data_IF_173863757952
#
_entry.id   IF_173863757952
#
_cell.length_a   1.000
_cell.length_b   1.000
_cell.length_c   1.000
_cell.angle_alpha   90.00
_cell.angle_beta   90.00
_cell.angle_gamma   90.00
#
_symmetry.space_group_name_H-M   'P 1'
#
loop_
_entity.id
_entity.type
_entity.pdbx_description
1 polymer ?
#
# COMPACT_ATOMS: atom_id res chain seq x y z
N UNK A 1 4.76 -14.40 -11.78
CA UNK A 1 3.68 -14.48 -11.75
C UNK A 1 3.07 -14.01 -10.51
N UNK A 2 2.59 -12.74 -10.66
CA UNK A 2 1.37 -12.07 -9.49
C UNK A 2 -0.09 -12.77 -9.52
N UNK A 3 -0.55 -13.33 -8.27
CA UNK A 3 -2.06 -14.07 -7.86
C UNK A 3 -2.69 -13.38 -8.45
N UNK A 4 -3.84 -13.52 -9.35
CA UNK A 4 -5.08 -13.27 -9.27
C UNK A 4 -5.80 -12.92 -7.72
N UNK A 5 -6.16 -11.48 -7.78
CA UNK A 5 -6.98 -11.07 -6.32
C UNK A 5 -8.25 -12.02 -6.05
N UNK A 6 -8.15 -12.93 -5.25
CA UNK A 6 -9.26 -13.76 -5.14
C UNK A 6 -10.58 -12.79 -4.25
N UNK A 7 -10.31 -12.26 -3.50
CA UNK A 7 -11.03 -11.61 -2.43
C UNK A 7 -10.37 -10.14 -1.83
N UNK A 8 -11.08 -8.94 -2.00
CA UNK A 8 -10.89 -8.04 -1.59
C UNK A 8 -11.32 -7.99 0.01
N UNK A 9 -10.03 -7.20 1.05
CA UNK A 9 -10.56 -7.50 2.63
C UNK A 9 -10.42 -5.90 2.75
N UNK A 10 -11.52 -5.66 3.77
CA UNK A 10 -10.67 -4.42 4.69
C UNK A 10 -9.85 -4.92 5.93
N UNK A 11 -9.11 -3.36 5.80
CA UNK A 11 -7.85 -3.44 6.47
C UNK A 11 -7.41 -2.32 7.70
N UNK A 12 -7.50 -2.60 8.46
CA UNK A 12 -6.63 -0.81 8.98
C UNK A 12 -4.78 -0.94 8.97
N UNK A 13 -4.63 0.07 7.98
CA UNK A 13 -3.71 0.12 8.00
C UNK A 13 -2.62 1.98 8.62
N UNK A 14 -1.67 1.15 8.96
CA UNK A 14 -0.41 2.28 9.85
C UNK A 14 1.04 2.50 9.31
N UNK A 15 0.49 3.87 9.09
CA UNK A 15 1.85 4.40 8.51
C UNK A 15 2.34 4.63 9.91
N UNK A 16 4.22 3.78 9.97
CA UNK A 16 4.57 4.55 10.92
C UNK A 16 6.05 4.99 10.30
N UNK A 17 6.67 6.25 10.51
CA UNK A 17 7.81 6.86 9.69
C UNK A 17 8.76 6.44 11.02
N UNK A 18 9.10 6.52 11.85
CA UNK A 18 10.00 6.00 12.78
C UNK A 18 10.66 4.39 12.36
N UNK A 19 9.56 3.70 12.56
CA UNK A 19 9.95 2.12 12.20
C UNK A 19 10.21 2.26 10.71
N UNK A 20 9.89 3.29 9.80
CA UNK A 20 9.94 3.23 8.37
C UNK A 20 8.72 1.97 8.14
N UNK A 21 7.37 1.77 8.15
CA UNK A 21 6.51 1.04 7.72
C UNK A 21 5.68 1.12 7.44
N UNK A 22 4.55 0.42 6.97
CA UNK A 22 3.16 0.31 6.73
C UNK A 22 2.77 -1.04 6.89
N UNK A 23 2.12 -0.90 8.31
CA UNK A 23 1.64 -2.47 9.15
C UNK A 23 0.55 -2.12 8.66
N UNK A 24 -0.40 -3.35 8.69
CA UNK A 24 -1.73 -3.83 8.90
C UNK A 24 -2.32 -4.78 9.81
N UNK A 25 -3.68 -4.60 9.91
CA UNK A 25 -4.25 -5.00 11.16
C UNK A 25 -6.01 -5.55 10.60
N UNK A 26 -6.58 -6.11 11.18
CA UNK A 26 -8.12 -6.93 10.53
C UNK A 26 -9.11 -5.53 10.62
N UNK A 27 -8.73 -5.08 11.79
CA UNK A 27 -9.23 -3.48 11.99
C UNK A 27 -8.63 -2.80 12.78
N UNK A 28 -9.34 -1.70 13.32
CA UNK A 28 -8.24 -0.69 14.23
C UNK A 28 -8.48 -1.13 15.78
N UNK A 29 -8.97 -2.02 16.71
CA UNK A 29 -9.05 -2.95 17.62
C UNK A 29 -8.19 -3.73 18.05
N UNK A 30 -7.87 -4.46 16.55
CA UNK A 30 -7.24 -5.39 17.17
C UNK A 30 -5.31 -5.57 17.07
N UNK A 31 -4.48 -5.92 18.19
CA UNK A 31 -3.65 -5.66 18.35
C UNK A 31 -2.54 -6.62 17.39
N UNK A 32 -2.84 -7.29 16.67
CA UNK A 32 -2.25 -8.56 16.07
C UNK A 32 -1.91 -8.11 14.66
N UNK A 33 -0.87 -7.92 14.37
CA UNK A 33 -0.51 -7.27 12.80
C UNK A 33 -1.17 -8.30 12.14
N UNK A 34 -1.34 -8.33 10.69
CA UNK A 34 -1.24 -9.12 9.53
C UNK A 34 -0.32 -9.15 8.59
N UNK A 35 0.63 -7.72 8.79
CA UNK A 35 1.80 -7.72 7.89
C UNK A 35 2.02 -6.55 7.86
N UNK A 36 3.78 -6.50 7.24
CA UNK A 36 4.24 -5.45 7.16
C UNK A 36 4.78 -4.87 6.28
N UNK A 37 4.29 -3.35 5.47
CA UNK A 37 5.41 -3.22 4.30
C UNK A 37 6.83 -2.83 4.93
N UNK A 38 7.68 -2.94 4.66
CA UNK A 38 8.87 -1.97 4.51
C UNK A 38 9.44 -0.64 3.45
N UNK A 39 9.57 0.49 4.21
CA UNK A 39 9.55 1.27 2.92
C UNK A 39 10.79 0.85 2.39
N UNK A 40 11.98 0.49 2.80
CA UNK A 40 13.00 -0.20 2.02
C UNK A 40 12.13 -1.33 0.93
N UNK A 41 11.25 -1.54 0.60
CA UNK A 41 11.25 -2.56 -0.01
C UNK A 41 9.63 -2.33 -1.06
N UNK A 42 9.95 -0.95 -1.14
CA UNK A 42 9.23 -0.31 -2.13
C UNK A 42 9.73 0.36 -2.79
N UNK A 43 9.61 -0.39 -4.07
CA UNK A 43 10.18 -0.24 -5.83
C UNK A 43 9.03 1.58 -6.03
N UNK A 44 7.94 1.37 -5.82
CA UNK A 44 7.31 1.81 -7.35
C UNK A 44 5.95 2.29 -6.00
N UNK A 45 4.92 3.77 -6.63
CA UNK A 45 3.78 3.24 -6.07
C UNK A 45 3.07 4.13 -7.22
N UNK A 46 1.53 3.68 -7.76
CA UNK A 46 1.41 4.17 -9.02
C UNK A 46 -0.34 4.05 -9.08
N UNK A 47 -1.09 4.83 -9.68
CA UNK A 47 -2.38 4.24 -9.87
C UNK A 47 -2.62 3.51 -10.35
N UNK A 48 -3.27 2.21 -10.01
CA UNK A 48 -3.76 1.32 -11.46
C UNK A 48 -4.18 1.34 -12.55
N UNK A 49 -4.11 2.01 -13.65
CA UNK A 49 -4.74 2.30 -14.68
C UNK A 49 -4.35 1.35 -15.51
N UNK A 50 -3.67 -0.02 -15.13
CA UNK A 50 -3.53 -0.80 -16.07
C UNK A 50 -4.81 -2.39 -15.72
N UNK A 51 -5.32 -1.95 -14.67
CA UNK A 51 -6.76 -2.96 -14.25
C UNK A 51 -6.28 -4.14 -14.16
N UNK A 52 -5.03 -4.52 -13.57
CA UNK A 52 -4.11 -5.36 -12.95
C UNK A 52 -5.14 -5.98 -11.61
N UNK A 53 -6.14 -4.90 -10.88
CA UNK A 53 -7.08 -5.10 -9.84
C UNK A 53 -8.35 -5.14 -11.06
N UNK A 54 -8.51 -6.21 -11.99
CA UNK A 54 -9.76 -6.44 -12.88
C UNK A 54 -10.44 -6.50 -11.75
N UNK A 55 -10.66 -6.93 -10.57
CA UNK A 55 -11.79 -7.18 -9.40
C UNK A 55 -12.16 -5.85 -8.61
N UNK A 56 -11.21 -5.04 -8.88
CA UNK A 56 -11.63 -3.53 -7.74
C UNK A 56 -12.80 -3.62 -7.91
N UNK A 57 -13.32 -3.23 -6.41
CA UNK A 57 -14.64 -2.61 -6.01
C UNK A 57 -15.18 -1.25 -6.67
N UNK A 58 -13.47 -0.03 -6.63
CA UNK A 58 -13.90 0.98 -7.26
C UNK A 58 -12.21 1.20 -8.01
N UNK A 59 -12.14 0.73 -9.04
CA UNK A 59 -10.54 1.38 -10.11
C UNK A 59 -10.34 2.47 -9.71
N UNK A 60 -11.48 3.65 -9.78
CA UNK A 60 -11.16 5.24 -9.49
C UNK A 60 -9.96 5.60 -8.64
N UNK A 61 -10.52 4.48 -7.40
CA UNK A 61 -9.92 4.46 -6.16
C UNK A 61 -8.95 3.52 -5.83
N UNK A 62 -8.31 3.06 -6.65
CA UNK A 62 -7.32 2.31 -6.60
C UNK A 62 -5.82 2.24 -6.91
N UNK A 63 -4.90 2.28 -5.83
CA UNK A 63 -3.78 2.31 -5.95
C UNK A 63 -3.01 1.18 -5.97
N UNK A 64 -1.65 1.00 -6.10
CA UNK A 64 -0.99 -0.14 -6.29
C UNK A 64 0.32 0.34 -5.76
N UNK A 65 0.80 -0.68 -4.37
CA UNK A 65 2.08 -0.50 -4.17
C UNK A 65 2.97 -1.56 -4.06
N UNK A 66 4.03 -1.23 -5.03
CA UNK A 66 5.22 -2.53 -5.65
C UNK A 66 6.30 -2.69 -4.50
N UNK A 67 6.61 -3.91 -4.32
CA UNK A 67 7.18 -4.29 -3.80
C UNK A 67 8.36 -5.72 -4.34
N UNK A 68 9.85 -5.73 -4.03
CA UNK A 68 10.44 -6.65 -4.50
C UNK A 68 10.16 -7.75 -4.74
N UNK A 69 9.22 -8.11 -3.99
CA UNK A 69 8.45 -9.85 -3.97
C UNK A 69 7.15 -9.96 -3.57
N UNK A 70 6.23 -8.76 -4.14
CA UNK A 70 4.66 -8.49 -4.05
C UNK A 70 3.84 -6.98 -4.52
N UNK A 71 3.24 -7.28 -5.42
CA UNK A 71 2.10 -6.28 -5.47
C UNK A 71 1.20 -6.34 -4.65
N UNK A 72 0.95 -5.24 -4.33
CA UNK A 72 -0.37 -4.65 -3.16
C UNK A 72 -1.21 -4.02 -3.88
N UNK A 73 -2.74 -4.33 -4.05
CA UNK A 73 -3.62 -3.80 -4.36
C UNK A 73 -4.31 -3.01 -3.52
N UNK A 74 -4.42 -1.81 -3.45
CA UNK A 74 -5.24 -1.19 -2.31
C UNK A 74 -6.34 0.07 -2.68
N UNK A 75 -7.57 -0.18 -1.93
CA UNK A 75 -8.95 0.82 -2.27
C UNK A 75 -9.47 2.13 -1.75
N UNK A 76 -8.75 2.89 -1.62
CA UNK A 76 -9.10 4.08 -0.83
C UNK A 76 -10.84 4.09 -0.52
N UNK A 77 -11.06 4.63 0.19
CA UNK A 77 -12.45 5.47 0.90
C UNK A 77 -12.90 6.54 -0.49
N UNK A 78 -11.73 7.12 -0.32
CA UNK A 78 -12.28 8.53 -1.28
C UNK A 78 -11.10 8.73 -2.25
N UNK A 79 -10.96 10.42 -3.14
CA UNK A 79 -10.12 10.57 -3.60
C UNK A 79 -8.43 11.21 -3.18
N UNK A 80 -9.31 11.58 -1.92
CA UNK A 80 -8.30 12.39 -1.03
C UNK A 80 -7.53 11.95 -0.02
N UNK A 81 -8.03 10.43 0.25
CA UNK A 81 -7.98 9.47 1.15
C UNK A 81 -6.61 9.01 0.27
N UNK A 82 -6.75 8.89 -0.96
CA UNK A 82 -5.90 8.07 -1.92
C UNK A 82 -4.60 8.96 -2.31
N UNK A 83 -4.73 10.15 -2.09
CA UNK A 83 -3.51 11.38 -2.50
C UNK A 83 -3.16 11.16 -1.21
N UNK A 84 -3.41 11.36 0.02
CA UNK A 84 -2.89 11.43 1.16
C UNK A 84 -1.78 9.99 1.23
N UNK A 85 -2.51 8.82 1.01
CA UNK A 85 -2.13 7.71 1.32
C UNK A 85 -0.52 7.25 0.18
N UNK A 86 -0.67 8.10 -0.70
CA UNK A 86 0.19 7.46 -1.90
C UNK A 86 1.14 8.41 -1.67
N UNK A 87 0.74 9.84 -1.14
CA UNK A 87 1.69 10.56 -0.82
C UNK A 87 2.91 10.57 0.17
N UNK A 88 2.30 10.00 1.30
CA UNK A 88 2.96 9.62 2.34
C UNK A 88 3.79 8.34 2.12
N UNK A 89 3.37 7.24 1.59
CA UNK A 89 4.28 6.38 1.21
C UNK A 89 5.26 6.28 0.06
N UNK A 90 5.37 7.53 -0.71
CA UNK A 90 6.25 7.75 -1.79
C UNK A 90 7.48 8.31 -1.37
N UNK A 91 7.05 9.48 -0.50
CA UNK A 91 7.74 10.07 0.54
C UNK A 91 8.61 9.68 1.39
N UNK A 92 7.84 8.48 2.38
CA UNK A 92 8.41 7.92 2.90
C UNK A 92 9.51 6.80 2.76
N UNK A 93 9.53 6.07 1.08
CA UNK A 93 10.00 5.51 0.67
C UNK A 93 11.22 6.49 0.03
N UNK A 94 10.92 7.32 -0.45
CA UNK A 94 12.00 7.98 -1.45
C UNK A 94 13.07 8.76 -0.18
N UNK A 95 12.72 9.01 1.10
CA UNK A 95 13.55 9.30 1.97
C UNK A 95 14.17 7.95 2.71
N UNK A 96 14.34 6.72 2.22
CA UNK A 96 15.05 5.65 2.45
C UNK A 96 16.38 6.17 1.09
N UNK A 97 15.78 6.10 -0.69
CA UNK A 97 16.77 6.20 -1.62
C UNK A 97 17.89 7.44 -0.57
N UNK A 98 17.52 8.23 -0.55
CA UNK A 98 18.42 9.53 -0.02
C UNK A 98 19.49 9.67 0.78
N UNK A 99 19.66 8.32 1.65
CA UNK A 99 20.46 7.63 2.90
C UNK A 99 21.70 6.72 2.11
N UNK A 100 21.18 6.31 1.21
CA UNK A 100 22.12 4.97 0.65
C UNK A 100 23.26 5.47 -0.07
N UNK A 101 23.47 6.86 -0.29
CA UNK A 101 24.42 7.40 -1.32
C UNK A 101 25.34 7.61 -0.92
#
# INVERSE_FOLDING_TARGET
>A
MGGKIKTWKKRWFVFDRNRKTLAYYADKHEVKMKGVIYFQAIEEVYYDHLKNAHKSPNSSLTFSVKTHNRVYYMVSPSPEAMRIWMDVIVTGAEGYMQFMV
#
